data_IF_119941275084
#
_entry.id   IF_119941275084
#
_cell.length_a   1.000
_cell.length_b   1.000
_cell.length_c   1.000
_cell.angle_alpha   90.00
_cell.angle_beta   90.00
_cell.angle_gamma   90.00
#
_symmetry.space_group_name_H-M   'P 1'
#
loop_
_entity.id
_entity.type
_entity.pdbx_description
1 polymer ?
#
# COMPACT_ATOMS: atom_id res chain seq x y z
N UNK A 1 -62.19 -2.48 -31.48
CA UNK A 1 -61.93 -1.23 -30.58
C UNK A 1 -60.74 -1.87 -29.64
N UNK A 2 -59.64 -0.72 -29.38
CA UNK A 2 -58.71 -0.43 -29.07
C UNK A 2 -58.09 -1.16 -27.57
N UNK A 3 -57.34 -1.70 -27.18
CA UNK A 3 -56.89 -2.38 -25.94
C UNK A 3 -55.70 -1.63 -25.56
N UNK A 4 -55.79 -0.31 -25.17
CA UNK A 4 -54.26 0.38 -24.20
C UNK A 4 -54.30 -0.25 -23.58
N UNK A 5 -53.39 -1.28 -22.83
CA UNK A 5 -53.03 -1.88 -21.70
C UNK A 5 -51.69 -1.58 -21.58
N UNK A 6 -51.13 -0.11 -21.46
CA UNK A 6 -49.87 0.19 -21.72
C UNK A 6 -49.37 0.09 -20.17
N UNK A 7 -48.51 -0.70 -20.09
CA UNK A 7 -47.64 -1.15 -18.96
C UNK A 7 -47.67 -0.22 -18.14
N UNK A 8 -48.26 -0.35 -16.49
CA UNK A 8 -47.91 0.77 -15.58
C UNK A 8 -46.79 0.24 -14.94
N UNK A 9 -45.69 0.62 -15.55
CA UNK A 9 -44.42 0.39 -15.10
C UNK A 9 -44.51 1.48 -13.37
N UNK A 10 -44.50 0.30 -12.20
CA UNK A 10 -44.71 0.80 -10.93
C UNK A 10 -43.00 1.40 -10.88
N UNK A 11 -42.34 2.73 -10.01
CA UNK A 11 -41.35 3.36 -9.94
C UNK A 11 -40.59 2.13 -9.10
N UNK A 12 -40.57 1.42 -8.12
CA UNK A 12 -39.79 0.75 -7.86
C UNK A 12 -39.01 -0.32 -8.62
N UNK A 13 -39.74 -0.82 -9.53
CA UNK A 13 -39.44 -1.29 -10.50
C UNK A 13 -38.10 -1.39 -11.36
N UNK A 14 -38.46 0.14 -11.92
CA UNK A 14 -37.61 0.88 -12.52
C UNK A 14 -36.34 1.07 -11.47
N UNK A 15 -36.58 1.73 -10.14
CA UNK A 15 -34.89 1.92 -9.53
C UNK A 15 -34.55 0.54 -9.12
N UNK A 16 -35.33 -0.31 -8.84
CA UNK A 16 -34.85 -1.61 -8.74
C UNK A 16 -33.54 -2.36 -10.17
N UNK A 17 -33.96 -2.29 -11.17
CA UNK A 17 -33.30 -2.29 -12.47
C UNK A 17 -32.58 -1.40 -12.47
N UNK A 18 -32.62 -0.47 -12.26
CA UNK A 18 -31.44 0.19 -12.28
C UNK A 18 -30.15 -0.11 -10.84
N UNK A 19 -30.74 -0.44 -10.04
CA UNK A 19 -29.79 -0.97 -8.83
C UNK A 19 -28.91 -2.31 -9.56
N UNK A 20 -29.35 -3.21 -9.98
CA UNK A 20 -28.82 -4.63 -10.58
C UNK A 20 -28.16 -3.94 -11.82
N UNK A 21 -28.64 -3.35 -12.84
CA UNK A 21 -27.46 -2.79 -13.52
C UNK A 21 -26.51 -1.99 -13.10
N UNK A 22 -25.99 -0.83 -12.37
CA UNK A 22 -25.14 -0.38 -12.01
C UNK A 22 -24.27 -1.70 -11.06
N UNK A 23 -25.30 -2.29 -10.18
CA UNK A 23 -24.53 -3.74 -9.27
C UNK A 23 -23.33 -4.50 -10.45
N UNK A 24 -23.72 -4.75 -11.14
CA UNK A 24 -23.33 -5.72 -12.60
C UNK A 24 -22.62 -4.87 -13.12
N UNK A 25 -22.11 -3.82 -13.14
CA UNK A 25 -21.21 -2.65 -13.66
C UNK A 25 -20.44 -2.56 -12.53
N UNK A 26 -20.32 -2.34 -11.34
CA UNK A 26 -19.66 -2.44 -10.26
C UNK A 26 -18.31 -3.58 -10.51
N UNK A 27 -18.90 -4.26 -10.41
CA UNK A 27 -18.69 -5.98 -10.51
C UNK A 27 -18.04 -6.06 -11.55
N UNK A 28 -18.17 -6.12 -12.83
CA UNK A 28 -17.54 -5.57 -13.93
C UNK A 28 -16.33 -4.98 -13.82
N UNK A 29 -16.49 -4.36 -13.43
CA UNK A 29 -15.08 -3.15 -13.01
C UNK A 29 -14.17 -3.24 -12.05
N UNK A 30 -14.84 -4.44 -11.02
CA UNK A 30 -13.95 -4.62 -10.00
C UNK A 30 -13.11 -6.00 -10.64
N UNK A 31 -13.59 -6.55 -11.36
CA UNK A 31 -13.46 -7.64 -11.94
C UNK A 31 -11.77 -7.60 -12.78
N UNK A 32 -12.79 -6.30 -13.70
CA UNK A 32 -11.42 -5.67 -14.64
C UNK A 32 -10.45 -4.87 -13.67
N UNK A 33 -10.24 -4.13 -12.85
CA UNK A 33 -9.47 -3.97 -11.88
C UNK A 33 -8.45 -4.96 -11.55
N UNK A 34 -9.42 -5.89 -10.93
CA UNK A 34 -8.33 -6.88 -10.45
C UNK A 34 -7.56 -8.25 -11.05
N UNK A 35 -8.14 -8.31 -12.71
CA UNK A 35 -7.27 -9.03 -13.87
C UNK A 35 -6.59 -7.76 -14.04
N UNK A 36 -6.31 -6.63 -14.20
CA UNK A 36 -5.17 -5.88 -14.75
C UNK A 36 -4.16 -5.95 -13.40
N UNK A 37 -4.55 -6.03 -12.19
CA UNK A 37 -3.39 -6.22 -11.41
C UNK A 37 -2.97 -7.24 -11.42
N UNK A 38 -3.63 -7.91 -10.84
CA UNK A 38 -2.97 -9.61 -10.88
C UNK A 38 -1.77 -9.94 -12.12
N UNK A 39 -2.55 -9.18 -13.59
CA UNK A 39 -1.54 -9.63 -14.49
C UNK A 39 -0.25 -8.51 -14.64
N UNK A 40 -0.07 -7.34 -13.96
CA UNK A 40 0.74 -6.36 -14.54
C UNK A 40 1.40 -5.86 -13.27
N UNK A 41 1.12 -6.62 -11.88
CA UNK A 41 1.51 -5.72 -10.55
C UNK A 41 2.36 -7.39 -9.79
N UNK A 42 3.68 -7.51 -10.10
CA UNK A 42 4.09 -8.93 -9.28
C UNK A 42 4.44 -8.87 -7.88
N UNK A 43 4.59 -9.85 -7.41
CA UNK A 43 4.45 -10.09 -5.57
C UNK A 43 5.51 -9.16 -5.00
N UNK A 44 6.91 -9.03 -6.07
CA UNK A 44 7.98 -7.99 -5.07
C UNK A 44 7.17 -6.75 -5.20
N UNK A 45 6.62 -5.97 -6.42
CA UNK A 45 5.95 -4.43 -6.48
C UNK A 45 5.29 -4.58 -5.08
N UNK A 46 4.21 -5.03 -4.88
CA UNK A 46 3.63 -5.67 -3.62
C UNK A 46 4.17 -5.51 -2.51
N UNK A 47 5.46 -6.21 -2.36
CA UNK A 47 6.53 -6.50 -1.19
C UNK A 47 6.78 -4.85 -1.20
N UNK A 48 7.53 -4.50 -2.53
CA UNK A 48 8.66 -3.02 -2.46
C UNK A 48 7.47 -1.96 -2.25
N UNK A 49 6.11 -2.04 -2.16
CA UNK A 49 5.62 -1.08 -1.78
C UNK A 49 4.92 -1.12 -0.18
N UNK A 50 4.53 -2.27 0.15
CA UNK A 50 4.63 -2.27 1.76
C UNK A 50 6.28 -1.73 2.26
N UNK A 51 7.00 -2.30 1.82
CA UNK A 51 8.40 -1.78 2.82
C UNK A 51 8.26 -0.28 2.77
N UNK A 52 7.99 0.47 1.29
CA UNK A 52 7.91 2.08 1.52
C UNK A 52 7.03 2.51 2.37
N UNK A 53 5.71 1.72 2.83
CA UNK A 53 4.82 2.13 3.40
C UNK A 53 5.43 2.02 4.88
N UNK A 54 5.91 0.80 5.15
CA UNK A 54 6.62 0.62 6.43
C UNK A 54 7.48 1.50 6.58
N UNK A 55 8.39 2.21 6.03
CA UNK A 55 9.94 2.80 6.49
C UNK A 55 8.85 4.32 6.51
N UNK A 56 7.85 4.85 5.77
CA UNK A 56 7.29 5.87 6.24
C UNK A 56 7.04 5.94 7.34
N UNK A 57 5.78 4.83 7.78
CA UNK A 57 5.52 4.96 9.49
C UNK A 57 6.63 4.91 10.18
N UNK A 58 7.81 3.80 10.33
CA UNK A 58 9.00 4.22 11.37
C UNK A 58 8.93 5.74 11.36
N UNK A 59 9.56 6.73 10.01
CA UNK A 59 10.01 7.85 10.52
C UNK A 59 8.84 8.36 11.21
N UNK A 60 7.87 8.04 11.11
CA UNK A 60 6.46 8.74 11.82
C UNK A 60 6.55 8.37 13.63
N UNK A 61 6.74 7.51 13.27
CA UNK A 61 7.25 6.84 14.89
C UNK A 61 8.01 7.12 15.45
N UNK A 62 9.45 7.39 14.66
CA UNK A 62 10.60 8.11 15.56
C UNK A 62 10.81 9.58 15.75
N UNK A 63 10.24 10.18 14.87
CA UNK A 63 9.56 11.34 14.92
C UNK A 63 8.63 11.50 16.21
N UNK A 64 7.31 11.08 16.34
CA UNK A 64 6.43 10.61 17.68
C UNK A 64 7.36 10.60 18.72
N UNK A 65 8.67 10.02 18.81
CA UNK A 65 9.45 9.77 20.26
C UNK A 65 9.18 8.65 20.76
N UNK A 66 8.99 7.37 19.43
CA UNK A 66 8.44 6.31 20.04
C UNK A 66 9.87 5.71 20.50
N UNK A 67 9.86 4.44 21.70
CA UNK A 67 10.25 3.83 22.20
C UNK A 67 11.65 4.86 22.68
N UNK A 68 11.72 5.89 22.94
CA UNK A 68 12.96 6.58 23.41
C UNK A 68 13.99 7.22 22.23
N UNK A 69 13.28 6.90 21.04
CA UNK A 69 14.18 7.71 20.18
C UNK A 69 14.11 8.95 20.21
N UNK A 70 14.61 9.66 21.05
CA UNK A 70 14.90 10.97 20.78
C UNK A 70 15.46 11.86 19.66
N UNK A 71 15.30 12.12 18.68
CA UNK A 71 15.92 12.95 17.88
C UNK A 71 15.94 14.57 17.71
N UNK A 72 16.79 15.18 17.61
CA UNK A 72 16.84 16.48 17.83
C UNK A 72 16.14 17.32 17.05
N UNK A 73 16.03 16.73 15.78
CA UNK A 73 15.22 17.21 14.80
C UNK A 73 14.34 16.25 13.76
N UNK A 74 13.36 17.34 13.02
CA UNK A 74 12.23 15.58 12.28
C UNK A 74 13.36 14.94 11.11
N UNK A 75 12.80 13.91 11.02
CA UNK A 75 13.49 12.64 10.12
C UNK A 75 12.65 12.84 8.53
N UNK A 76 13.15 13.24 7.91
CA UNK A 76 12.24 13.16 6.53
C UNK A 76 12.81 11.89 5.50
N UNK A 77 11.35 11.66 5.35
CA UNK A 77 11.47 10.75 4.23
C UNK A 77 11.56 11.06 3.16
N UNK A 78 12.66 10.67 2.33
CA UNK A 78 12.77 10.83 0.72
C UNK A 78 12.40 9.68 -0.07
N UNK A 79 11.90 8.36 0.14
CA UNK A 79 11.24 7.58 -0.51
C UNK A 79 12.20 5.95 -0.38
N UNK A 80 12.29 5.29 -1.65
CA UNK A 80 13.08 3.66 -1.51
C UNK A 80 13.19 4.14 -3.39
N UNK A 81 14.01 3.00 -4.05
CA UNK A 81 15.03 2.70 -4.72
C UNK A 81 15.32 1.25 -4.24
N UNK A 82 15.19 0.80 -5.83
CA UNK A 82 15.46 -0.77 -5.69
C UNK A 82 16.51 -1.34 -6.91
N UNK A 83 17.06 -2.40 -6.58
CA UNK A 83 18.09 -2.64 -7.73
C UNK A 83 17.08 -3.45 -9.12
N UNK A 84 17.81 -3.84 -10.08
CA UNK A 84 17.00 -4.27 -11.05
C UNK A 84 16.31 -6.05 -10.72
N UNK A 85 16.54 -6.66 -9.83
CA UNK A 85 16.12 -7.93 -9.24
C UNK A 85 15.45 -7.50 -8.31
N UNK A 86 15.32 -6.36 -7.77
CA UNK A 86 14.37 -6.35 -6.91
C UNK A 86 14.24 -6.41 -5.43
N UNK A 87 15.65 -7.06 -4.81
CA UNK A 87 15.71 -7.45 -3.61
C UNK A 87 16.80 -6.43 -3.18
N UNK A 88 17.29 -6.46 -3.52
CA UNK A 88 18.43 -4.81 -2.53
C UNK A 88 17.41 -2.97 -2.78
N UNK A 89 17.41 -3.02 -1.26
CA UNK A 89 16.39 -2.13 -1.48
C UNK A 89 16.79 -1.21 -0.48
N UNK A 90 16.91 0.28 -1.39
CA UNK A 90 17.54 1.78 -0.66
C UNK A 90 16.35 2.13 0.05
N UNK A 91 16.14 2.63 0.93
CA UNK A 91 15.48 3.59 1.81
C UNK A 91 16.20 5.02 1.89
N UNK A 92 15.56 6.26 1.63
CA UNK A 92 16.81 7.70 1.79
C UNK A 92 15.93 8.09 2.53
N UNK A 93 16.44 8.64 3.55
CA UNK A 93 16.05 9.69 4.81
C UNK A 93 17.34 11.04 4.86
N UNK A 94 16.61 11.77 5.72
CA UNK A 94 17.36 13.21 5.71
C UNK A 94 16.99 13.56 7.14
N UNK A 95 17.57 14.15 7.33
CA UNK A 95 19.12 14.20 7.78
C UNK A 95 20.15 13.70 7.87
N UNK A 96 21.68 13.60 7.30
CA UNK A 96 22.10 12.32 7.17
C UNK A 96 23.18 12.23 8.83
N UNK A 97 23.39 13.33 9.18
CA UNK A 97 23.87 13.89 10.83
C UNK A 97 23.08 12.85 11.82
N UNK A 98 21.69 12.40 11.79
CA UNK A 98 20.27 11.80 12.53
C UNK A 98 20.24 10.70 12.49
N UNK A 99 20.67 9.74 11.27
CA UNK A 99 20.82 8.55 11.22
C UNK A 99 21.38 7.94 12.10
N UNK A 100 21.62 7.84 13.19
CA UNK A 100 22.31 7.00 13.98
C UNK A 100 21.99 5.60 13.66
N UNK A 101 23.41 4.41 14.13
CA UNK A 101 22.80 3.09 13.59
C UNK A 101 21.57 2.29 14.31
N UNK A 102 21.31 3.31 15.43
CA UNK A 102 20.44 2.84 16.40
C UNK A 102 18.46 2.66 15.76
N UNK A 103 18.59 4.51 14.83
CA UNK A 103 17.84 4.45 13.92
C UNK A 103 17.85 3.63 13.22
N UNK A 104 18.72 3.61 12.31
CA UNK A 104 18.76 2.88 11.34
C UNK A 104 17.95 1.52 11.33
N UNK A 105 18.64 1.09 12.49
CA UNK A 105 18.28 -1.14 12.84
C UNK A 105 16.50 -0.57 13.55
N UNK A 106 16.29 0.41 14.18
CA UNK A 106 14.99 0.60 14.36
C UNK A 106 14.01 0.57 12.98
N UNK A 107 13.82 1.08 12.20
CA UNK A 107 13.77 1.12 10.88
C UNK A 107 13.67 0.00 10.05
N UNK A 108 14.63 -0.72 9.88
CA UNK A 108 14.67 -1.83 9.14
C UNK A 108 13.92 -3.21 10.17
N UNK A 109 14.20 -3.25 11.45
CA UNK A 109 13.68 -4.25 12.30
C UNK A 109 12.01 -3.95 12.04
N UNK A 110 11.72 -2.44 11.67
CA UNK A 110 9.78 -2.58 11.91
C UNK A 110 9.68 -2.34 10.16
N UNK A 111 10.17 -2.54 9.37
CA UNK A 111 9.91 -2.63 8.16
C UNK A 111 9.73 -4.11 8.02
N UNK A 112 11.00 -5.37 8.52
CA UNK A 112 10.81 -6.79 8.90
C UNK A 112 9.76 -7.35 9.22
N UNK A 113 9.11 -6.57 10.54
CA UNK A 113 8.23 -6.68 11.47
C UNK A 113 7.19 -6.54 10.44
N UNK A 114 6.28 -5.71 9.74
CA UNK A 114 5.39 -4.67 9.30
C UNK A 114 5.21 -5.86 8.07
N UNK A 115 6.08 -6.02 7.49
CA UNK A 115 5.99 -6.73 6.16
C UNK A 115 5.54 -8.62 6.01
N UNK A 116 6.65 -8.87 7.04
CA UNK A 116 5.78 -10.28 7.86
C UNK A 116 4.45 -10.14 8.05
N UNK A 117 4.16 -9.42 8.56
CA UNK A 117 2.79 -9.37 9.95
C UNK A 117 1.67 -9.58 8.51
N UNK A 118 2.16 -8.35 7.43
CA UNK A 118 0.92 -8.28 6.40
C UNK A 118 1.15 -9.23 5.22
N UNK A 119 2.11 -9.60 4.64
CA UNK A 119 2.56 -10.43 3.69
C UNK A 119 2.31 -12.30 3.80
N UNK A 120 3.12 -12.50 5.45
CA UNK A 120 3.11 -13.83 5.86
C UNK A 120 4.71 -13.99 4.68
N UNK A 121 5.52 -13.41 4.72
CA UNK A 121 6.44 -13.31 3.59
C UNK A 121 7.96 -13.05 4.37
N UNK A 122 8.70 -14.12 4.67
CA UNK A 122 10.26 -13.82 5.23
C UNK A 122 10.68 -12.92 4.29
N UNK A 123 11.22 -11.55 4.66
CA UNK A 123 11.83 -10.45 4.07
C UNK A 123 13.86 -10.47 4.01
N UNK A 124 13.67 -11.86 5.17
CA UNK A 124 15.28 -12.24 5.09
C UNK A 124 16.19 -11.88 3.96
N UNK A 125 15.60 -12.32 2.52
CA UNK A 125 15.88 -12.71 0.93
C UNK A 125 15.91 -10.77 0.46
N UNK A 126 15.86 -9.84 1.16
CA UNK A 126 15.90 -8.90 0.54
C UNK A 126 16.81 -7.99 1.42
N UNK A 127 17.47 -7.36 0.95
CA UNK A 127 18.62 -5.98 1.72
C UNK A 127 18.36 -4.82 1.72
N UNK A 128 18.01 -4.39 2.95
CA UNK A 128 17.46 -3.33 3.25
C UNK A 128 18.49 -2.79 3.64
N UNK A 129 18.87 -1.17 2.97
CA UNK A 129 20.15 -0.31 3.14
C UNK A 129 19.36 0.79 3.59
N UNK A 130 19.34 2.12 4.85
CA UNK A 130 19.07 2.84 4.88
C UNK A 130 20.50 4.05 4.30
N UNK A 131 19.96 4.52 3.25
CA UNK A 131 20.81 5.54 2.72
C UNK A 131 20.56 7.31 3.60
N UNK A 132 21.39 7.70 4.03
CA UNK A 132 21.07 8.83 4.62
C UNK A 132 22.22 10.03 3.86
#
# INVERSE_FOLDING_TARGET
>A
MMIPMLIKLNKGQITLEFSILFLAILIMSLVTINNFISKNVSKDDLIINQIDIAAKSAVILINSNYKGLHLNTTLIYGGISWSENKKDIYIYISPKDLVSNDTKNFIIEYVKNYVYNTTKINISDYNITINP
#
